data_IF_742518829923
#
_entry.id   IF_742518829923
#
_cell.length_a   1.000
_cell.length_b   1.000
_cell.length_c   1.000
_cell.angle_alpha   90.00
_cell.angle_beta   90.00
_cell.angle_gamma   90.00
#
_symmetry.space_group_name_H-M   'P 1'
#
loop_
_entity.id
_entity.type
_entity.pdbx_description
1 polymer ?
#
# COMPACT_ATOMS: atom_id res chain seq x y z
N UNK A 1 20.98 0.62 -6.26
CA UNK A 1 20.15 1.14 -7.76
C UNK A 1 20.35 0.55 -9.07
N UNK A 2 21.64 0.50 -9.97
CA UNK A 2 22.08 0.09 -10.84
C UNK A 2 22.48 -1.41 -11.21
N UNK A 3 22.17 -2.41 -9.72
CA UNK A 3 22.25 -4.02 -9.54
C UNK A 3 20.85 -3.53 -9.83
N UNK A 4 19.99 -3.55 -9.39
CA UNK A 4 18.26 -3.54 -9.33
C UNK A 4 18.20 -3.35 -10.59
N UNK A 5 17.90 -2.08 -11.85
CA UNK A 5 18.04 -1.84 -13.07
C UNK A 5 18.52 -2.75 -13.96
N UNK A 6 19.55 -3.50 -13.74
CA UNK A 6 20.00 -4.53 -14.95
C UNK A 6 19.30 -5.98 -14.47
N UNK A 7 19.24 -5.81 -12.93
CA UNK A 7 17.98 -7.17 -12.83
C UNK A 7 16.73 -7.18 -12.49
N UNK A 8 16.36 -5.97 -13.38
CA UNK A 8 14.76 -5.67 -12.78
C UNK A 8 13.22 -6.86 -13.01
N UNK A 9 13.68 -7.67 -14.10
CA UNK A 9 13.14 -8.79 -14.84
C UNK A 9 12.83 -9.88 -14.11
N UNK A 10 14.34 -9.91 -13.56
CA UNK A 10 14.30 -11.25 -12.81
C UNK A 10 13.43 -11.13 -11.80
N UNK A 11 13.79 -10.05 -10.61
CA UNK A 11 12.90 -9.34 -9.42
C UNK A 11 11.53 -9.68 -10.06
N UNK A 12 10.92 -9.03 -11.15
CA UNK A 12 9.58 -8.88 -11.44
C UNK A 12 9.18 -10.39 -11.84
N UNK A 13 9.62 -10.85 -12.13
CA UNK A 13 9.16 -12.44 -12.27
C UNK A 13 9.14 -13.55 -10.75
N UNK A 14 10.04 -12.83 -10.02
CA UNK A 14 10.18 -13.48 -8.58
C UNK A 14 8.92 -12.27 -7.68
N UNK A 15 8.69 -11.80 -7.67
CA UNK A 15 7.50 -10.60 -7.25
C UNK A 15 6.22 -11.75 -7.85
N UNK A 16 6.51 -11.56 -9.30
CA UNK A 16 4.98 -12.29 -9.72
C UNK A 16 4.89 -13.78 -8.91
N UNK A 17 5.55 -14.83 -9.34
CA UNK A 17 5.50 -16.03 -8.19
C UNK A 17 5.05 -16.09 -7.03
N UNK A 18 5.14 -14.87 -6.12
CA UNK A 18 5.24 -15.21 -4.73
C UNK A 18 3.48 -14.61 -4.29
N UNK A 19 3.81 -12.85 -5.39
CA UNK A 19 2.46 -12.47 -4.89
C UNK A 19 1.57 -12.64 -6.40
N UNK A 20 1.53 -13.15 -7.00
CA UNK A 20 0.78 -13.30 -8.32
C UNK A 20 0.57 -12.12 -9.03
N UNK A 21 0.68 -10.54 -8.78
CA UNK A 21 0.50 -9.86 -10.02
C UNK A 21 1.19 -10.15 -11.16
N UNK A 22 0.53 -9.66 -12.42
CA UNK A 22 1.12 -9.67 -13.62
C UNK A 22 2.48 -9.12 -13.58
N UNK A 23 3.98 -9.53 -14.36
CA UNK A 23 5.01 -9.19 -14.50
C UNK A 23 5.06 -7.79 -14.91
N UNK A 24 3.95 -6.98 -15.59
CA UNK A 24 4.60 -5.84 -16.31
C UNK A 24 4.27 -5.06 -15.19
N UNK A 25 3.46 -5.08 -14.14
CA UNK A 25 3.02 -4.82 -13.04
C UNK A 25 3.87 -4.88 -11.58
N UNK A 26 4.83 -6.04 -11.67
CA UNK A 26 5.63 -5.86 -10.92
C UNK A 26 6.94 -5.41 -11.28
N UNK A 27 7.28 -5.27 -12.47
CA UNK A 27 8.35 -3.80 -13.45
C UNK A 27 8.00 -2.86 -13.02
N UNK A 28 6.88 -2.34 -12.98
CA UNK A 28 6.41 -0.93 -12.58
C UNK A 28 6.88 -1.13 -11.07
N UNK A 29 6.25 -1.65 -10.25
CA UNK A 29 6.67 -1.65 -8.75
C UNK A 29 8.37 -1.45 -8.74
N UNK A 30 9.38 -2.10 -9.59
CA UNK A 30 10.11 -2.50 -9.58
C UNK A 30 10.81 -1.02 -9.75
N UNK A 31 10.41 -0.26 -11.02
CA UNK A 31 10.92 0.98 -11.56
C UNK A 31 10.56 1.91 -10.70
N UNK A 32 9.52 2.31 -9.61
CA UNK A 32 9.12 3.33 -8.85
C UNK A 32 10.19 3.11 -7.68
N UNK A 33 10.57 1.74 -7.11
CA UNK A 33 11.66 1.45 -6.02
C UNK A 33 12.93 2.00 -6.53
N UNK A 34 13.13 1.76 -8.08
CA UNK A 34 14.64 2.73 -8.59
C UNK A 34 14.44 4.27 -8.33
N UNK A 35 13.06 4.47 -8.66
CA UNK A 35 12.84 6.44 -8.27
C UNK A 35 13.38 6.83 -6.63
N UNK A 36 12.84 5.44 -6.12
CA UNK A 36 13.03 6.45 -4.28
C UNK A 36 14.31 6.29 -3.90
N UNK A 37 15.08 5.33 -4.81
CA UNK A 37 16.72 4.88 -4.44
C UNK A 37 17.48 6.34 -4.84
N UNK A 38 17.03 6.57 -6.50
CA UNK A 38 17.62 7.38 -7.15
C UNK A 38 17.60 9.24 -6.17
N UNK A 39 16.21 9.44 -5.58
CA UNK A 39 15.79 10.32 -4.58
C UNK A 39 16.80 10.17 -3.86
N UNK A 40 16.92 9.63 -3.07
CA UNK A 40 17.58 9.35 -1.62
C UNK A 40 18.85 9.52 -2.02
N UNK A 41 19.74 9.38 -2.49
CA UNK A 41 20.78 9.00 -3.49
C UNK A 41 21.57 10.49 -3.36
N UNK A 42 20.29 11.03 -4.59
CA UNK A 42 20.62 12.42 -4.83
C UNK A 42 20.51 13.76 -4.11
N UNK A 43 19.63 13.40 -2.84
CA UNK A 43 18.92 14.56 -1.77
C UNK A 43 19.63 13.97 -0.61
N UNK A 44 20.11 12.84 -0.26
CA UNK A 44 20.19 12.57 1.09
C UNK A 44 21.39 13.86 1.44
N UNK A 45 22.54 14.05 1.31
CA UNK A 45 23.23 15.19 1.27
C UNK A 45 23.25 16.48 2.11
N UNK A 46 22.11 16.77 1.36
CA UNK A 46 21.10 18.01 1.03
C UNK A 46 20.13 18.12 2.38
N UNK A 47 19.36 17.13 2.57
CA UNK A 47 18.52 17.29 3.64
C UNK A 47 18.93 16.88 4.73
N UNK A 48 20.13 16.02 4.86
CA UNK A 48 20.57 15.53 6.22
C UNK A 48 22.12 16.68 6.36
N UNK A 49 22.56 17.73 6.23
CA UNK A 49 23.52 18.85 6.25
C UNK A 49 23.20 19.48 7.07
N UNK A 50 24.27 20.03 8.13
CA UNK A 50 23.79 21.01 9.33
C UNK A 50 22.99 22.03 8.17
N UNK A 51 22.25 22.88 9.16
CA UNK A 51 21.95 23.96 8.98
C UNK A 51 21.89 25.49 10.19
N UNK A 52 22.31 26.42 9.88
CA UNK A 52 21.88 27.47 11.11
C UNK A 52 20.64 27.34 11.28
N UNK A 53 20.26 27.97 12.64
CA UNK A 53 19.18 28.45 13.03
C UNK A 53 19.26 29.68 13.43
N UNK A 54 18.03 30.78 13.38
CA UNK A 54 18.52 31.51 13.68
C UNK A 54 17.43 32.06 15.28
N UNK A 55 18.65 32.02 16.43
CA UNK A 55 18.35 31.74 18.13
C UNK A 55 17.49 32.90 17.97
N UNK A 56 16.42 33.29 19.22
CA UNK A 56 15.44 34.43 19.75
C UNK A 56 16.49 35.45 19.70
N UNK A 57 15.81 36.64 19.98
CA UNK A 57 16.18 37.70 20.83
C UNK A 57 17.10 37.67 22.38
N UNK A 58 16.18 37.03 22.92
CA UNK A 58 17.12 36.62 24.38
C UNK A 58 18.57 35.65 24.25
N UNK A 59 18.31 34.96 23.11
CA UNK A 59 19.72 34.55 22.68
C UNK A 59 20.49 35.10 21.72
N UNK A 60 20.35 36.27 21.31
CA UNK A 60 21.03 36.61 20.31
C UNK A 60 22.73 36.72 20.32
N UNK A 61 23.25 36.58 21.43
CA UNK A 61 24.32 36.20 21.20
C UNK A 61 24.84 35.13 21.39
N UNK A 62 24.15 33.84 20.77
CA UNK A 62 24.63 32.23 20.80
C UNK A 62 24.37 32.30 19.29
N UNK A 63 25.28 31.27 18.75
CA UNK A 63 25.11 30.48 17.55
C UNK A 63 24.18 28.97 17.82
N UNK A 64 22.94 29.08 17.22
CA UNK A 64 22.92 27.41 16.83
C UNK A 64 22.71 26.93 15.61
N UNK A 65 22.68 25.85 15.50
CA UNK A 65 22.92 25.00 14.51
C UNK A 65 21.71 23.51 14.47
N UNK A 66 21.61 22.66 13.44
CA UNK A 66 20.23 21.52 13.59
C UNK A 66 21.39 20.72 12.67
N UNK A 67 21.50 19.58 13.53
CA UNK A 67 22.69 18.16 13.13
C UNK A 67 21.47 17.42 12.83
N UNK A 68 21.53 16.58 11.72
CA UNK A 68 21.07 15.14 11.77
C UNK A 68 21.47 14.05 12.61
N UNK A 69 21.44 13.18 13.10
CA UNK A 69 22.50 11.73 13.75
C UNK A 69 21.32 10.82 13.24
N UNK A 70 22.52 9.69 13.03
CA UNK A 70 21.81 8.03 13.16
C UNK A 70 21.00 7.82 13.92
N UNK A 71 20.14 7.13 14.23
CA UNK A 71 19.46 6.62 15.74
C UNK A 71 20.23 5.44 15.89
N UNK A 72 20.70 4.68 14.72
CA UNK A 72 21.25 3.36 15.19
C UNK A 72 20.71 2.23 13.92
N UNK A 73 20.08 1.23 14.96
CA UNK A 73 19.14 -0.12 14.06
C UNK A 73 17.81 0.39 14.24
N UNK A 74 16.89 0.18 12.32
CA UNK A 74 15.97 0.40 12.11
C UNK A 74 15.28 -0.87 11.46
N UNK A 75 14.41 -1.18 12.33
CA UNK A 75 13.36 -2.74 11.84
C UNK A 75 12.41 -2.34 10.61
N UNK A 76 12.41 -2.64 9.88
CA UNK A 76 11.02 -2.69 8.18
C UNK A 76 10.82 -3.73 8.54
N UNK A 77 9.81 -3.98 8.84
CA UNK A 77 8.63 -4.58 8.55
C UNK A 77 7.59 -4.50 7.23
N UNK A 78 7.60 -5.16 6.17
CA UNK A 78 6.87 -5.16 4.99
C UNK A 78 5.89 -5.94 4.92
N UNK A 79 5.06 -5.51 3.38
CA UNK A 79 3.72 -6.02 3.22
C UNK A 79 3.94 -6.66 2.57
N UNK A 80 2.90 -7.51 1.79
CA UNK A 80 2.96 -8.62 0.54
C UNK A 80 2.07 -7.91 -0.49
N UNK A 81 1.48 -7.13 -0.29
CA UNK A 81 0.97 -6.78 -1.46
C UNK A 81 2.33 -5.81 -2.50
N UNK A 82 3.02 -5.35 -2.10
CA UNK A 82 3.80 -4.74 -2.91
C UNK A 82 5.72 -4.75 -2.42
N UNK A 83 6.10 -6.02 -2.07
CA UNK A 83 7.13 -6.21 -1.48
C UNK A 83 8.32 -5.80 -1.80
N UNK A 84 8.36 -5.22 -2.81
CA UNK A 84 9.49 -4.41 -3.02
C UNK A 84 9.39 -2.65 -2.96
N UNK A 85 8.55 -2.13 -3.60
CA UNK A 85 8.30 -0.76 -3.48
C UNK A 85 8.37 -0.31 -1.99
N UNK A 86 7.61 -0.83 -1.36
CA UNK A 86 6.57 -0.44 -0.03
C UNK A 86 8.42 -0.53 0.90
N UNK A 87 8.80 -1.33 1.55
CA UNK A 87 9.40 -1.46 2.20
C UNK A 87 10.99 -1.13 1.81
N UNK A 88 11.59 -0.69 0.72
CA UNK A 88 12.55 -0.45 -0.18
C UNK A 88 12.56 1.44 0.36
N UNK A 89 11.42 2.05 0.15
CA UNK A 89 11.35 3.35 0.43
C UNK A 89 11.60 3.21 1.73
N UNK A 90 11.26 2.74 2.91
CA UNK A 90 11.94 2.80 4.22
C UNK A 90 13.44 2.25 4.11
N UNK A 91 13.69 1.29 4.00
CA UNK A 91 14.94 0.76 3.44
C UNK A 91 15.85 1.83 3.44
N UNK A 92 16.13 2.34 2.00
CA UNK A 92 16.45 3.17 1.59
C UNK A 92 17.35 4.88 2.14
N UNK A 93 15.97 5.25 2.42
CA UNK A 93 16.10 6.05 3.80
C UNK A 93 16.63 6.06 4.80
N UNK A 94 16.60 5.00 5.28
CA UNK A 94 17.20 4.46 6.48
C UNK A 94 18.78 4.20 6.34
N UNK A 95 18.94 3.49 5.57
CA UNK A 95 20.29 3.54 4.94
C UNK A 95 20.89 5.01 4.37
N UNK A 96 20.51 6.09 3.59
CA UNK A 96 20.82 6.86 3.57
C UNK A 96 21.30 8.20 4.54
N UNK A 97 20.48 7.66 5.95
CA UNK A 97 20.40 8.34 6.95
C UNK A 97 21.78 7.64 8.01
N UNK A 98 22.62 7.03 7.53
CA UNK A 98 23.07 6.31 7.96
C UNK A 98 22.81 5.46 9.15
N UNK A 99 21.69 4.41 8.98
CA UNK A 99 21.29 3.75 9.78
C UNK A 99 21.69 2.47 9.28
N UNK A 100 21.81 1.61 9.88
CA UNK A 100 21.68 -0.01 10.09
C UNK A 100 20.13 -0.73 10.09
N UNK A 101 19.98 -1.66 9.04
CA UNK A 101 18.32 -1.78 8.92
C UNK A 101 18.36 -3.51 9.01
N UNK A 102 16.99 -4.01 9.74
CA UNK A 102 16.64 -5.03 10.46
C UNK A 102 15.30 -5.67 9.50
N UNK A 103 15.68 -6.16 7.83
CA UNK A 103 13.91 -6.28 7.41
C UNK A 103 13.48 -7.37 7.75
N UNK A 104 12.37 -7.60 8.10
CA UNK A 104 11.28 -8.67 8.21
C UNK A 104 10.37 -8.08 6.31
N UNK A 105 10.38 -9.34 5.30
CA UNK A 105 9.56 -9.14 4.69
C UNK A 105 8.23 -9.91 5.14
N UNK A 106 7.02 -9.81 4.41
CA UNK A 106 6.08 -10.37 4.86
C UNK A 106 6.23 -12.38 4.28
N UNK A 107 6.02 -12.55 5.23
CA UNK A 107 5.50 -14.54 4.66
C UNK A 107 5.22 -15.16 3.92
N UNK A 108 4.23 -14.12 3.17
CA UNK A 108 3.75 -14.55 1.38
C UNK A 108 4.86 -13.90 0.44
N UNK A 109 5.99 -13.09 0.86
CA UNK A 109 7.07 -12.86 -0.17
C UNK A 109 8.38 -12.85 0.42
N UNK A 110 8.50 -13.92 0.94
CA UNK A 110 10.19 -13.87 1.95
C UNK A 110 11.29 -14.15 0.58
N UNK A 111 10.92 -14.78 -0.46
CA UNK A 111 12.46 -14.69 -1.67
C UNK A 111 12.45 -13.51 -2.13
N UNK A 112 11.39 -12.61 -2.58
CA UNK A 112 11.73 -11.39 -2.82
C UNK A 112 12.69 -10.80 -1.69
N UNK A 113 12.15 -10.81 -0.22
CA UNK A 113 12.94 -10.33 0.89
C UNK A 113 14.24 -11.01 0.98
N UNK A 114 14.36 -11.79 0.48
CA UNK A 114 16.03 -12.77 0.34
C UNK A 114 17.03 -11.97 -0.72
N UNK A 115 16.32 -11.87 -1.89
CA UNK A 115 16.80 -11.23 -2.95
C UNK A 115 17.33 -10.04 -3.16
N UNK A 116 16.62 -8.93 -2.19
CA UNK A 116 16.90 -8.12 -2.04
C UNK A 116 18.23 -7.50 -0.87
N UNK A 117 18.21 -8.62 0.03
CA UNK A 117 19.47 -8.54 0.98
C UNK A 117 20.36 -9.03 0.38
N UNK A 118 20.35 -10.05 -0.23
CA UNK A 118 21.42 -10.69 -0.82
C UNK A 118 22.19 -9.82 -2.27
N UNK A 119 21.29 -8.93 -3.30
CA UNK A 119 21.30 -8.56 -3.92
C UNK A 119 22.38 -7.01 -3.50
N UNK A 120 21.65 -6.37 -2.37
CA UNK A 120 22.24 -5.18 -1.71
C UNK A 120 24.15 -5.80 -0.87
N UNK A 121 24.40 -6.90 -0.48
CA UNK A 121 25.47 -7.45 0.10
C UNK A 121 26.02 -7.65 -0.83
N UNK A 122 26.05 -7.97 -2.43
CA UNK A 122 26.67 -8.15 -3.53
C UNK A 122 26.86 -6.57 -4.30
N UNK A 123 25.99 -5.70 -3.56
CA UNK A 123 26.43 -4.34 -4.36
C UNK A 123 27.34 -3.74 -3.20
N UNK A 124 27.33 -3.91 -2.42
CA UNK A 124 27.62 -3.20 -1.05
C UNK A 124 28.56 -4.41 0.19
N UNK A 125 29.33 -5.23 -0.46
CA UNK A 125 30.02 -6.14 0.73
C UNK A 125 30.62 -5.54 1.53
N UNK A 126 31.33 -4.31 1.97
CA UNK A 126 31.94 -3.79 2.83
C UNK A 126 31.31 -3.58 3.79
N UNK A 127 29.87 -3.28 3.85
CA UNK A 127 28.87 -2.67 4.51
C UNK A 127 27.82 -3.79 5.44
N UNK A 128 27.75 -4.56 6.00
CA UNK A 128 26.52 -5.50 6.03
C UNK A 128 25.51 -4.79 7.40
N UNK A 129 25.25 -3.80 6.18
CA UNK A 129 24.11 -2.66 7.12
C UNK A 129 22.72 -3.20 7.27
N UNK A 130 22.28 -4.06 6.07
CA UNK A 130 21.00 -4.48 5.92
C UNK A 130 21.09 -6.47 6.30
N UNK A 131 20.39 -6.56 7.28
CA UNK A 131 19.99 -7.60 7.57
C UNK A 131 18.72 -8.43 6.81
N UNK A 132 18.07 -9.61 7.16
CA UNK A 132 16.94 -9.95 6.90
C UNK A 132 16.75 -11.02 8.36
N UNK A 133 15.51 -10.98 8.68
CA UNK A 133 14.68 -11.45 9.83
C UNK A 133 13.12 -12.42 8.71
N UNK A 134 13.33 -13.69 8.72
CA UNK A 134 11.92 -14.40 8.30
C UNK A 134 11.34 -14.76 8.68
N UNK A 135 10.25 -15.46 8.63
CA UNK A 135 8.93 -15.83 9.70
C UNK A 135 7.84 -15.52 9.60
N UNK A 136 6.66 -15.97 10.25
CA UNK A 136 5.23 -15.48 11.08
C UNK A 136 5.22 -14.24 11.75
N UNK A 137 4.19 -14.19 12.45
CA UNK A 137 3.51 -13.04 13.62
C UNK A 137 4.93 -13.24 14.75
N UNK A 138 5.09 -14.57 14.84
CA UNK A 138 6.34 -14.68 15.80
C UNK A 138 7.44 -13.62 15.83
N UNK A 139 7.81 -13.97 15.01
CA UNK A 139 9.50 -13.42 14.13
C UNK A 139 8.87 -11.71 14.17
N UNK A 140 7.96 -10.79 13.83
CA UNK A 140 7.95 -9.53 13.79
C UNK A 140 7.26 -9.22 15.28
N UNK A 141 6.67 -9.90 16.16
CA UNK A 141 6.72 -9.51 17.91
C UNK A 141 7.86 -9.53 18.19
N UNK A 142 9.36 -10.30 17.58
CA UNK A 142 9.67 -10.63 18.52
C UNK A 142 10.81 -9.49 18.22
N UNK A 143 11.04 -9.25 16.86
CA UNK A 143 11.89 -8.04 15.64
C UNK A 143 10.94 -6.54 17.09
N UNK A 144 9.95 -6.23 17.05
CA UNK A 144 9.40 -5.15 17.91
C UNK A 144 9.81 -5.13 18.96
N UNK A 145 10.15 -6.44 19.98
CA UNK A 145 10.89 -6.48 21.38
C UNK A 145 11.88 -6.42 21.68
N UNK A 146 12.63 -6.43 20.37
CA UNK A 146 14.18 -6.02 20.20
C UNK A 146 15.06 -4.67 20.97
N UNK A 147 16.02 -4.58 20.41
CA UNK A 147 16.77 -3.27 21.30
C UNK A 147 16.95 -2.34 20.02
N UNK A 148 15.56 -2.65 18.98
CA UNK A 148 15.92 -1.16 17.93
C UNK A 148 15.07 0.02 18.26
N UNK A 149 16.10 1.15 17.92
CA UNK A 149 16.25 2.34 17.59
C UNK A 149 14.58 3.17 16.97
N UNK A 150 14.16 2.58 15.93
CA UNK A 150 13.30 2.93 15.38
C UNK A 150 12.23 1.92 14.74
N UNK A 151 11.25 1.78 14.17
CA UNK A 151 10.23 0.82 13.81
C UNK A 151 9.89 1.27 12.63
N UNK A 152 9.85 0.92 11.09
CA UNK A 152 8.91 1.39 10.03
C UNK A 152 8.02 0.09 9.77
N UNK A 153 6.87 -0.17 9.98
CA UNK A 153 6.08 -0.59 9.61
C UNK A 153 4.50 -1.14 8.68
N UNK A 154 4.51 -1.63 7.58
CA UNK A 154 3.76 -1.28 6.99
C UNK A 154 2.44 -2.71 6.62
N UNK A 155 1.01 -2.37 6.68
CA UNK A 155 0.45 -3.33 7.04
C UNK A 155 -1.22 -2.74 7.43
N UNK A 156 -2.29 -3.66 7.96
CA UNK A 156 -2.91 -4.13 9.02
C UNK A 156 -2.99 -2.68 9.47
N UNK A 157 -4.34 -2.21 10.22
CA UNK A 157 -4.05 -1.45 11.20
C UNK A 157 -4.47 -2.09 12.09
N UNK A 158 -5.27 -2.81 12.67
CA UNK A 158 -4.92 -4.06 13.91
C UNK A 158 -3.49 -4.44 13.79
N UNK A 159 -2.84 -5.02 13.14
CA UNK A 159 -1.27 -5.13 13.54
C UNK A 159 -0.46 -4.01 14.28
N UNK A 160 -0.69 -2.90 13.47
CA UNK A 160 -0.17 -1.84 13.36
C UNK A 160 -0.66 -1.51 15.33
N UNK A 161 -1.45 -1.09 15.55
CA UNK A 161 -2.12 -1.21 16.58
C UNK A 161 -0.85 -2.64 17.87
N UNK A 162 -0.92 -3.54 17.44
CA UNK A 162 0.00 -4.31 18.20
C UNK A 162 1.73 -4.12 18.27
N UNK A 163 1.69 -4.03 16.86
CA UNK A 163 3.48 -2.70 16.72
C UNK A 163 3.75 -1.93 17.66
N UNK A 164 2.99 -0.79 17.94
CA UNK A 164 2.70 0.41 18.51
C UNK A 164 2.37 0.01 20.38
N UNK A 165 1.72 -0.78 20.68
CA UNK A 165 1.96 -1.28 22.08
C UNK A 165 2.98 -2.22 22.29
N UNK A 166 4.06 -3.27 21.42
CA UNK A 166 5.11 -3.59 21.41
C UNK A 166 6.09 -2.52 21.75
N UNK A 167 6.30 -1.46 20.86
CA UNK A 167 7.31 -0.41 20.94
C UNK A 167 6.85 0.33 21.83
N UNK A 168 5.88 0.57 22.54
CA UNK A 168 5.96 1.17 23.79
C UNK A 168 6.36 1.27 24.91
N UNK A 169 6.54 -0.41 25.31
CA UNK A 169 7.75 -0.94 25.97
C UNK A 169 9.12 0.19 26.81
N UNK A 170 9.83 0.23 25.39
CA UNK A 170 10.73 0.48 24.67
C UNK A 170 10.73 2.06 24.87
N UNK A 171 9.96 2.44 24.50
CA UNK A 171 9.50 3.67 23.72
C UNK A 171 10.00 3.93 22.40
N UNK A 172 10.11 2.96 21.87
CA UNK A 172 10.73 3.12 20.64
C UNK A 172 9.72 3.90 19.45
N UNK A 173 10.46 4.29 18.84
CA UNK A 173 9.65 5.96 17.53
C UNK A 173 9.29 4.67 16.13
N UNK A 174 8.19 5.02 15.85
CA UNK A 174 6.95 4.33 14.63
C UNK A 174 7.32 5.27 13.46
N UNK A 175 7.21 4.74 12.72
CA UNK A 175 6.25 5.25 11.27
C UNK A 175 5.19 3.76 10.81
N UNK A 176 3.86 4.28 11.32
CA UNK A 176 3.00 2.96 10.72
C UNK A 176 2.32 3.53 9.13
N UNK A 177 2.50 2.55 8.46
CA UNK A 177 2.00 3.02 7.05
C UNK A 177 0.36 1.53 7.00
N UNK A 178 -0.32 2.44 7.15
CA UNK A 178 -1.49 1.54 7.12
C UNK A 178 -2.44 1.38 6.21
N UNK A 179 -3.76 0.91 6.26
CA UNK A 179 -5.17 1.18 5.26
C UNK A 179 -5.75 1.82 5.91
N UNK A 180 -6.40 1.68 5.09
CA UNK A 180 -7.95 2.92 4.71
C UNK A 180 -9.04 2.69 3.89
N UNK A 181 -10.08 3.40 4.28
CA UNK A 181 -11.63 3.14 2.82
C UNK A 181 -11.36 4.53 2.00
N UNK A 182 -10.29 4.33 1.17
CA UNK A 182 -10.47 5.20 0.40
C UNK A 182 -11.35 5.72 -0.90
N UNK A 183 -11.62 7.26 -0.41
CA UNK A 183 -12.89 7.67 -1.42
C UNK A 183 -12.53 8.61 -2.67
N UNK A 184 -13.28 7.87 -3.68
CA UNK A 184 -12.78 8.94 -5.03
C UNK A 184 -14.27 9.60 -5.33
N UNK A 185 -14.03 11.00 -5.34
CA UNK A 185 -15.15 12.12 -5.67
C UNK A 185 -15.58 12.26 -6.88
N UNK A 186 -16.71 12.04 -7.92
CA UNK A 186 -17.14 12.99 -8.91
C UNK A 186 -18.19 14.08 -9.16
N UNK A 187 -17.52 14.82 -9.48
CA UNK A 187 -18.75 16.29 -9.78
C UNK A 187 -19.25 15.89 -10.37
N UNK A 188 -20.47 16.87 -10.74
CA UNK A 188 -21.99 17.50 -12.31
C UNK A 188 -20.73 17.15 -12.90
N UNK A 189 -20.16 17.98 -13.07
CA UNK A 189 -19.04 18.49 -14.51
C UNK A 189 -17.84 17.65 -14.59
N UNK A 190 -17.26 16.75 -13.87
CA UNK A 190 -16.41 15.45 -14.57
C UNK A 190 -16.77 14.81 -15.78
N UNK A 191 -15.65 14.91 -16.16
CA UNK A 191 -15.06 13.52 -17.21
C UNK A 191 -15.53 12.48 -16.99
N UNK A 192 -16.65 11.67 -17.60
CA UNK A 192 -17.42 10.40 -16.92
C UNK A 192 -16.38 9.42 -17.29
N UNK A 193 -16.07 9.41 -18.63
CA UNK A 193 -15.29 7.84 -19.17
C UNK A 193 -13.71 8.26 -17.96
N UNK A 194 -13.28 9.36 -18.32
CA UNK A 194 -12.19 9.44 -17.53
C UNK A 194 -11.79 9.10 -16.14
N UNK A 195 -13.47 9.64 -15.55
CA UNK A 195 -13.33 9.39 -14.00
C UNK A 195 -13.72 7.71 -13.86
N UNK A 196 -14.68 6.92 -14.39
CA UNK A 196 -15.05 5.77 -14.45
C UNK A 196 -13.54 4.95 -14.69
N UNK A 197 -12.69 5.30 -15.85
CA UNK A 197 -11.45 5.05 -15.99
C UNK A 197 -10.92 4.78 -14.60
N UNK A 198 -10.17 5.90 -14.66
CA UNK A 198 -9.53 6.21 -12.74
C UNK A 198 -9.62 5.62 -11.84
N UNK A 199 -11.05 5.40 -11.36
CA UNK A 199 -12.10 5.03 -10.62
C UNK A 199 -11.93 3.43 -10.27
N UNK A 200 -11.71 2.81 -11.53
CA UNK A 200 -11.86 1.47 -11.95
C UNK A 200 -10.15 0.64 -12.08
N UNK A 201 -8.84 1.61 -12.43
CA UNK A 201 -8.21 1.09 -12.08
C UNK A 201 -7.36 1.49 -10.93
N UNK A 202 -7.55 2.19 -9.89
CA UNK A 202 -7.63 2.14 -8.85
C UNK A 202 -8.27 1.45 -7.69
N UNK A 203 -9.38 0.70 -8.17
CA UNK A 203 -10.18 -0.19 -7.34
C UNK A 203 -9.54 -1.66 -7.61
N UNK A 204 -9.38 -2.14 -9.15
CA UNK A 204 -8.66 -3.07 -9.48
C UNK A 204 -7.64 -3.27 -9.43
N UNK A 205 -6.45 -2.90 -9.74
CA UNK A 205 -4.74 -2.55 -9.80
C UNK A 205 -4.33 -3.38 -8.70
N UNK A 206 -3.47 -4.76 -8.97
CA UNK A 206 -3.44 -6.07 -8.50
C UNK A 206 -4.20 -6.59 -7.50
N UNK A 207 -5.79 -6.39 -7.98
CA UNK A 207 -6.61 -7.48 -7.39
C UNK A 207 -7.41 -6.53 -6.28
N UNK A 208 -7.35 -5.28 -6.13
CA UNK A 208 -7.63 -4.03 -4.76
C UNK A 208 -6.83 -4.45 -3.95
N UNK A 209 -5.49 -4.86 -3.84
CA UNK A 209 -4.54 -5.70 -3.17
C UNK A 209 -3.46 -4.18 -2.93
N UNK A 210 -4.37 -2.86 -2.70
CA UNK A 210 -3.61 -1.31 -2.54
C UNK A 210 -3.81 -0.50 -1.43
N UNK A 211 -2.93 -0.22 -0.56
CA UNK A 211 -3.22 0.61 -0.16
C UNK A 211 -3.85 2.07 -0.04
N UNK A 212 -3.42 2.33 -0.89
CA UNK A 212 -4.37 3.30 -1.74
C UNK A 212 -5.26 3.13 -2.84
N UNK A 213 -5.56 2.08 -2.96
CA UNK A 213 -6.94 1.74 -3.73
C UNK A 213 -8.36 2.46 -3.61
N UNK A 214 -9.01 3.26 -4.96
CA UNK A 214 -10.30 3.32 -4.38
C UNK A 214 -11.01 2.50 -3.99
N UNK A 215 -11.97 2.39 -2.95
CA UNK A 215 -12.87 1.37 -2.22
C UNK A 215 -14.51 1.87 -2.26
N UNK A 216 -14.29 3.41 -2.42
CA UNK A 216 -15.84 3.66 -2.44
C UNK A 216 -15.95 5.17 -2.97
N UNK A 217 -16.78 5.01 -3.91
CA UNK A 217 -16.94 6.36 -5.02
C UNK A 217 -18.38 7.02 -4.35
N UNK A 218 -18.44 8.38 -4.46
CA UNK A 218 -19.07 9.15 -4.35
C UNK A 218 -19.63 10.14 -5.49
N UNK A 219 -20.80 9.92 -6.24
CA UNK A 219 -20.95 10.75 -7.21
C UNK A 219 -22.09 11.17 -7.77
N UNK A 220 -21.71 12.74 -7.95
CA UNK A 220 -23.01 13.58 -8.26
C UNK A 220 -24.15 12.95 -8.61
N UNK A 221 -25.81 13.09 -7.99
CA UNK A 221 -26.74 12.31 -8.48
C UNK A 221 -27.13 12.68 -10.14
N UNK A 222 -26.56 13.68 -10.76
CA UNK A 222 -26.59 13.88 -11.83
C UNK A 222 -26.35 13.28 -12.83
N UNK A 223 -25.07 12.58 -12.51
CA UNK A 223 -24.04 11.71 -13.55
C UNK A 223 -24.10 10.40 -13.14
N UNK A 224 -24.77 10.08 -11.92
CA UNK A 224 -24.63 9.02 -11.34
C UNK A 224 -25.05 7.86 -12.37
N UNK A 225 -26.19 7.89 -13.18
CA UNK A 225 -26.26 6.71 -13.89
C UNK A 225 -25.51 6.72 -15.36
N UNK A 226 -24.93 7.59 -15.84
CA UNK A 226 -24.18 7.57 -16.63
C UNK A 226 -22.59 7.44 -16.31
N UNK A 227 -21.78 7.40 -15.04
CA UNK A 227 -21.40 7.01 -14.52
C UNK A 227 -20.74 5.70 -14.59
N UNK A 228 -22.15 4.55 -13.62
CA UNK A 228 -22.29 3.68 -13.16
C UNK A 228 -22.42 2.70 -14.39
N UNK A 229 -23.43 3.59 -15.41
CA UNK A 229 -23.05 2.29 -16.95
C UNK A 229 -22.23 2.30 -17.46
N UNK A 230 -21.01 3.47 -17.34
CA UNK A 230 -19.60 3.47 -17.84
C UNK A 230 -18.53 2.51 -17.45
N UNK A 231 -18.86 2.84 -16.14
CA UNK A 231 -17.64 1.65 -14.95
C UNK A 231 -17.97 0.63 -15.01
N UNK A 232 -19.06 0.04 -14.92
CA UNK A 232 -20.00 -1.05 -15.44
C UNK A 232 -19.50 -1.89 -17.00
N UNK A 233 -19.71 -1.24 -17.71
CA UNK A 233 -19.13 -1.72 -18.71
C UNK A 233 -17.25 -1.87 -19.05
N UNK A 234 -16.92 -0.70 -18.84
CA UNK A 234 -15.16 -1.57 -17.85
C UNK A 234 -15.05 -2.52 -17.50
N UNK A 235 -15.46 -2.37 -16.62
CA UNK A 235 -15.20 -3.75 -15.26
C UNK A 235 -15.63 -4.92 -16.08
N UNK A 236 -16.41 -5.04 -16.70
CA UNK A 236 -16.68 -6.59 -17.45
C UNK A 236 -16.15 -7.01 -18.50
N UNK A 237 -15.13 -5.77 -18.94
CA UNK A 237 -14.15 -6.01 -19.93
C UNK A 237 -12.75 -6.46 -18.91
N UNK A 238 -12.64 -6.62 -17.98
CA UNK A 238 -11.12 -6.84 -17.12
C UNK A 238 -11.43 -8.68 -16.94
N UNK A 239 -10.07 -9.46 -17.70
CA UNK A 239 -10.21 -10.93 -17.35
C UNK A 239 -9.08 -10.73 -16.20
N UNK A 240 -9.33 -11.09 -15.13
CA UNK A 240 -8.24 -11.31 -13.68
C UNK A 240 -7.70 -12.81 -14.30
N UNK A 241 -6.42 -12.96 -13.71
CA UNK A 241 -5.88 -14.49 -14.23
C UNK A 241 -4.04 -14.02 -14.34
N UNK A 242 -3.99 -15.48 -14.30
CA UNK A 242 -2.24 -15.99 -14.31
C UNK A 242 -1.46 -15.44 -15.64
N UNK A 243 -1.77 -15.03 -16.81
CA UNK A 243 -1.19 -14.82 -17.71
C UNK A 243 -0.77 -13.46 -18.09
N UNK A 244 0.35 -13.05 -18.60
CA UNK A 244 1.04 -11.87 -18.74
C UNK A 244 -0.12 -10.92 -18.89
N UNK A 245 -1.29 -10.77 -20.01
CA UNK A 245 -1.97 -10.05 -20.60
C UNK A 245 -3.53 -9.79 -19.51
N UNK A 246 -3.30 -10.57 -18.15
CA UNK A 246 -4.41 -10.21 -17.42
C UNK A 246 -4.52 -9.13 -16.93
N UNK A 247 -6.03 -8.69 -16.21
CA UNK A 247 -5.98 -7.32 -16.04
C UNK A 247 -5.05 -7.24 -14.49
N UNK A 248 -5.43 -8.08 -14.29
CA UNK A 248 -5.08 -8.24 -12.89
C UNK A 248 -4.79 -10.05 -12.13
N UNK A 249 -3.74 -10.34 -11.37
CA UNK A 249 -3.55 -11.61 -10.99
C UNK A 249 -4.63 -11.92 -9.22
N UNK A 250 -4.52 -13.10 -9.06
CA UNK A 250 -5.53 -13.47 -7.69
C UNK A 250 -4.97 -13.23 -6.67
N UNK A 251 -5.80 -13.41 -5.61
CA UNK A 251 -5.51 -12.61 -3.98
C UNK A 251 -4.01 -13.40 -3.47
N UNK A 252 -3.45 -12.79 -2.87
CA UNK A 252 -2.26 -12.80 -2.28
C UNK A 252 -2.69 -13.79 -1.10
N UNK A 253 -3.46 -13.28 0.01
CA UNK A 253 -3.55 -13.32 1.25
C UNK A 253 -5.18 -14.45 1.17
N UNK A 254 -5.16 -15.63 1.37
CA UNK A 254 -6.27 -16.64 1.45
C UNK A 254 -7.19 -16.11 2.36
N UNK A 255 -6.92 -15.72 3.83
CA UNK A 255 -7.82 -14.93 4.65
C UNK A 255 -8.62 -14.13 4.28
N UNK A 256 -7.98 -12.77 3.13
CA UNK A 256 -8.69 -11.57 2.61
C UNK A 256 -9.66 -12.20 1.84
N UNK A 257 -9.84 -13.18 1.12
CA UNK A 257 -11.17 -13.85 0.22
C UNK A 257 -11.75 -13.65 1.33
N UNK A 258 -12.42 -14.11 2.29
CA UNK A 258 -13.24 -14.41 3.85
C UNK A 258 -13.92 -12.76 3.97
N UNK A 259 -12.84 -11.90 3.57
CA UNK A 259 -13.42 -10.46 3.87
C UNK A 259 -13.53 -10.14 2.91
N UNK A 260 -13.93 -10.19 1.69
CA UNK A 260 -14.37 -10.06 0.60
C UNK A 260 -15.94 -10.40 0.41
N UNK A 261 -15.59 -11.42 0.69
CA UNK A 261 -16.89 -12.71 0.47
C UNK A 261 -17.50 -11.76 1.55
N UNK A 262 -17.28 -11.70 3.04
CA UNK A 262 -18.25 -11.28 4.05
C UNK A 262 -19.05 -9.67 3.64
N UNK A 263 -18.17 -8.54 3.11
CA UNK A 263 -18.31 -7.59 2.44
C UNK A 263 -19.39 -7.60 1.15
N UNK A 264 -19.23 -8.53 0.58
CA UNK A 264 -20.04 -9.03 -0.58
C UNK A 264 -21.33 -8.95 -0.20
N UNK A 265 -21.16 -10.36 0.37
CA UNK A 265 -22.51 -10.50 1.04
C UNK A 265 -23.76 -9.81 1.73
N UNK A 266 -22.50 -8.63 2.82
CA UNK A 266 -23.16 -7.77 3.80
C UNK A 266 -23.95 -6.53 2.80
N UNK A 267 -23.16 -6.17 1.71
CA UNK A 267 -23.68 -5.05 0.97
C UNK A 267 -24.77 -5.49 0.25
N UNK A 268 -25.50 -6.94 -0.32
CA UNK A 268 -26.24 -7.13 -0.92
C UNK A 268 -27.40 -7.55 -0.09
N UNK A 269 -27.22 -8.15 1.27
CA UNK A 269 -27.87 -8.48 2.33
C UNK A 269 -28.45 -7.34 2.83
N UNK A 270 -28.28 -6.06 2.77
CA UNK A 270 -28.19 -4.71 3.54
C UNK A 270 -29.32 -4.01 2.34
N UNK A 271 -29.70 -4.27 1.20
CA UNK A 271 -30.74 -3.39 -0.11
C UNK A 271 -29.50 -3.20 -0.82
N UNK A 272 -27.77 -3.49 -1.04
CA UNK A 272 -26.95 -2.95 -1.81
C UNK A 272 -27.44 -3.34 -2.93
N UNK A 273 -26.69 -2.98 -4.26
CA UNK A 273 -27.14 -3.85 -6.01
C UNK A 273 -25.62 -4.27 -6.55
N UNK A 274 -25.17 -5.27 -6.91
CA UNK A 274 -24.44 -5.70 -7.29
C UNK A 274 -24.53 -5.32 -9.20
N UNK A 275 -23.53 -4.74 -9.80
CA UNK A 275 -24.24 -3.92 -10.86
C UNK A 275 -23.28 -4.86 -11.83
N UNK A 276 -22.08 -5.15 -11.23
CA UNK A 276 -21.16 -6.43 -12.12
C UNK A 276 -20.41 -7.41 -10.65
N UNK A 277 -20.65 -8.67 -11.37
CA UNK A 277 -19.80 -9.57 -10.17
C UNK A 277 -21.28 -9.88 -9.42
N UNK A 278 -20.48 -10.90 -8.31
CA UNK A 278 -21.24 -10.60 -6.74
C UNK A 278 -20.52 -11.91 -6.04
N UNK A 279 -21.07 -12.91 -5.30
CA UNK A 279 -20.94 -13.51 -4.40
C UNK A 279 -19.95 -15.29 -5.67
N UNK A 280 -20.86 -14.69 -6.58
CA UNK A 280 -20.54 -15.55 -7.43
C UNK A 280 -19.12 -15.51 -8.86
N UNK A 281 -18.59 -14.36 -8.15
CA UNK A 281 -17.24 -14.09 -8.56
C UNK A 281 -15.99 -14.59 -8.04
N UNK A 282 -16.34 -15.06 -6.74
CA UNK A 282 -15.49 -15.32 -5.54
C UNK A 282 -15.06 -15.94 -5.90
N UNK A 283 -13.80 -17.09 -6.50
CA UNK A 283 -13.29 -18.27 -6.57
C UNK A 283 -12.12 -18.12 -5.08
N UNK A 284 -11.62 -19.41 -5.61
CA UNK A 284 -10.99 -19.58 -4.49
C UNK A 284 -8.96 -19.06 -4.48
N UNK A 285 -9.03 -18.36 -5.09
CA UNK A 285 -8.01 -17.71 -5.34
C UNK A 285 -8.09 -16.57 -6.18
N UNK A 286 -9.17 -16.53 -7.48
CA UNK A 286 -9.12 -15.55 -8.31
C UNK A 286 -10.59 -14.70 -7.87
N UNK A 287 -11.04 -13.18 -8.10
CA UNK A 287 -11.93 -12.85 -7.75
C UNK A 287 -12.63 -12.21 -9.28
N UNK A 288 -13.07 -12.34 -9.91
CA UNK A 288 -13.81 -11.19 -11.09
C UNK A 288 -13.61 -9.63 -10.54
N UNK A 289 -14.11 -8.87 -11.28
CA UNK A 289 -14.44 -7.39 -11.02
C UNK A 289 -15.67 -7.40 -10.23
N UNK A 290 -16.00 -6.51 -9.12
CA UNK A 290 -17.19 -6.83 -8.29
C UNK A 290 -17.86 -5.25 -8.31
N UNK A 291 -18.68 -4.95 -8.60
CA UNK A 291 -19.14 -3.24 -9.11
C UNK A 291 -20.34 -3.51 -7.60
N UNK A 292 -20.18 -2.83 -6.67
CA UNK A 292 -21.47 -2.57 -5.64
C UNK A 292 -22.26 -0.63 -6.16
N UNK A 293 -23.48 -1.29 -5.67
CA UNK A 293 -24.23 0.71 -6.14
C UNK A 293 -25.55 0.49 -4.77
N UNK A 294 -25.88 1.88 -4.24
CA UNK A 294 -26.72 1.77 -3.30
C UNK A 294 -26.41 1.41 -2.48
N UNK A 295 -25.12 1.16 -1.81
CA UNK A 295 -24.69 0.49 -0.55
C UNK A 295 -24.81 1.40 0.93
N UNK A 296 -25.70 0.89 1.82
CA UNK A 296 -26.07 1.81 3.07
C UNK A 296 -24.76 2.09 3.74
N UNK A 297 -24.47 3.52 3.96
CA UNK A 297 -23.25 3.88 4.57
C UNK A 297 -22.81 3.12 6.04
N UNK A 298 -23.41 2.47 6.43
CA UNK A 298 -23.45 1.87 7.97
C UNK A 298 -22.57 0.38 7.39
N UNK A 299 -23.21 0.21 6.38
CA UNK A 299 -22.17 -1.73 6.22
C UNK A 299 -20.80 -1.69 6.06
N UNK A 300 -20.81 -2.66 6.07
CA UNK A 300 -18.81 -3.24 6.24
C UNK A 300 -18.15 -2.71 4.77
N UNK A 301 -18.76 -3.14 4.15
CA UNK A 301 -18.54 -2.96 2.56
C UNK A 301 -17.86 -1.33 2.74
N UNK A 302 -18.22 -0.78 3.40
CA UNK A 302 -18.37 1.09 3.01
C UNK A 302 -17.63 1.67 4.18
N UNK A 303 -17.58 0.74 5.15
CA UNK A 303 -17.21 1.25 6.74
C UNK A 303 -15.37 0.49 6.48
N UNK A 304 -15.36 -0.63 6.55
CA UNK A 304 -14.15 -1.56 6.77
C UNK A 304 -13.34 -1.65 5.42
N UNK A 305 -11.76 -1.68 5.35
CA UNK A 305 -11.36 -1.98 3.66
C UNK A 305 -11.55 -3.49 3.84
N UNK A 306 -11.76 -3.10 2.54
CA UNK A 306 -12.14 -4.63 1.79
C UNK A 306 -10.91 -5.68 1.34
N UNK A 307 -9.62 -4.24 0.55
CA UNK A 307 -8.34 -5.07 0.20
C UNK A 307 -8.54 -5.84 -0.79
N UNK A 308 -9.85 -5.88 -2.04
CA UNK A 308 -9.97 -6.80 -3.13
C UNK A 308 -10.74 -6.13 -4.22
N UNK A 309 -10.35 -6.94 -4.95
CA UNK A 309 -11.20 -6.39 -6.75
C UNK A 309 -12.56 -5.67 -6.51
N UNK A 310 -13.30 -4.82 -5.67
CA UNK A 310 -14.26 -4.58 -5.38
C UNK A 310 -14.55 -3.34 -5.15
N UNK A 311 -15.65 -2.25 -5.48
CA UNK A 311 -15.96 -0.44 -5.71
C UNK A 311 -17.03 -0.64 -4.95
N UNK A 312 -18.01 0.05 -4.42
CA UNK A 312 -19.20 0.79 -3.90
C UNK A 312 -19.21 1.92 -4.57
N UNK A 313 -20.36 2.36 -5.03
CA UNK A 313 -20.63 3.89 -5.79
C UNK A 313 -21.69 4.04 -5.02
N UNK A 314 -22.02 5.09 -4.83
CA UNK A 314 -23.00 5.54 -3.82
C UNK A 314 -23.48 7.44 -4.51
N UNK A 315 -24.73 7.49 -4.99
CA UNK A 315 -25.02 8.77 -5.27
C UNK A 315 -25.16 9.54 -4.20
N UNK A 316 -24.84 10.90 -4.52
CA UNK A 316 -25.15 12.02 -3.61
C UNK A 316 -25.40 13.45 -4.44
N UNK A 317 -26.29 14.38 -3.29
CA UNK A 317 -26.75 15.25 -4.05
C UNK A 317 -25.78 16.34 -4.80
N UNK A 318 -24.52 16.49 -3.58
CA UNK A 318 -23.76 18.05 -4.35
C UNK A 318 -22.21 17.50 -3.44
N UNK A 319 -21.19 17.81 -3.56
CA UNK A 319 -19.75 17.91 -3.66
C UNK A 319 -19.73 17.90 -1.95
N UNK A 320 -20.35 18.60 -1.04
CA UNK A 320 -20.06 18.79 0.33
C UNK A 320 -20.63 17.28 1.16
N UNK A 321 -21.79 17.13 0.26
CA UNK A 321 -22.45 15.61 1.08
C UNK A 321 -21.04 14.73 0.87
N UNK A 322 -20.64 14.37 -0.58
CA UNK A 322 -19.52 13.80 -0.88
C UNK A 322 -18.40 13.53 0.11
N UNK A 323 -18.15 14.91 0.69
CA UNK A 323 -16.90 15.25 1.00
C UNK A 323 -17.03 14.74 2.51
N UNK A 324 -18.59 14.91 3.09
CA UNK A 324 -19.10 14.64 4.68
C UNK A 324 -19.31 12.91 4.70
N UNK A 325 -19.17 12.24 3.48
CA UNK A 325 -19.71 10.52 3.86
C UNK A 325 -18.34 10.22 3.55
N UNK A 326 -17.29 10.95 2.46
CA UNK A 326 -16.25 10.19 2.77
C UNK A 326 -15.30 10.65 4.01
N UNK A 327 -15.36 11.48 5.00
CA UNK A 327 -14.99 11.54 6.05
C UNK A 327 -15.91 11.08 7.30
N UNK A 328 -16.71 10.67 7.14
CA UNK A 328 -17.49 9.39 7.86
C UNK A 328 -16.94 8.13 8.59
N UNK A 329 -16.12 7.77 8.00
CA UNK A 329 -15.95 6.54 8.06
C UNK A 329 -14.01 6.48 8.86
#
# INVERSE_FOLDING_TARGET
KGVLARRANELAVLVHRENGKPVDDALLEVALTIEHLDWAAKNAEKVLSERRVRPSLLSSNHAARLSYEPLGVVAVIGPWNYPVFTPMGSIAYALAAGNAVVFKPSEFTTAVGEWLVATFAEAVPEQPVLSLVTGFAGSGAALCAAAIDKISFTGSTATGKKVMAAASANLTPLVLELGGKDAFLVDEDANIAKAAEAALFGAMGNAGQTCVGVERVYVHERVFDEFLDTIAEQARALEPGSHPESAYGPMTMPAQIEVVRRHVDDAIAAGGRAVVGGPESIGDSLIGPIVLAEVPENCSAVTEETFGPTIVINPVRDLDEAVERANSG
#
